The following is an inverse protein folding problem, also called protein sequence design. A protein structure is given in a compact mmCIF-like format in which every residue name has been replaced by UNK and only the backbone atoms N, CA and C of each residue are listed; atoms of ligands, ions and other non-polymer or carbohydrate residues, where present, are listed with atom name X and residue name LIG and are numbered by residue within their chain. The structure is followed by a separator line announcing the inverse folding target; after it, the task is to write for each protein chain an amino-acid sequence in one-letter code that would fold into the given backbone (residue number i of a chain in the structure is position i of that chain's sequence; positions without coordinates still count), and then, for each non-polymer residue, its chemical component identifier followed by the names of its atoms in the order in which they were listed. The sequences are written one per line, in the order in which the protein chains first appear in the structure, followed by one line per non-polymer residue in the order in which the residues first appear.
data_IF_875375248014
#
_entry.id   IF_875375248014
#
_cell.length_a   1.000
_cell.length_b   1.000
_cell.length_c   1.000
_cell.angle_alpha   90.00
_cell.angle_beta   90.00
_cell.angle_gamma   90.00
#
_symmetry.space_group_name_H-M   'P 1'
#
loop_
_entity.id
_entity.type
_entity.pdbx_description
1 polymer ?
#
# COMPACT_ATOMS: atom_id res chain seq x y z
N UNK A 1 -12.42 -0.95 20.15
CA UNK A 1 -11.94 0.19 19.55
C UNK A 1 -11.85 0.82 17.87
N UNK A 2 -12.96 1.47 17.66
CA UNK A 2 -13.23 1.95 16.38
C UNK A 2 -12.66 3.41 16.53
N UNK A 3 -11.83 4.30 15.44
CA UNK A 3 -11.13 5.66 15.40
C UNK A 3 -11.76 5.87 13.78
N UNK A 4 -13.12 7.06 14.21
CA UNK A 4 -13.35 7.81 12.72
C UNK A 4 -12.77 8.96 12.86
N UNK A 5 -11.88 9.31 11.96
CA UNK A 5 -11.53 10.88 11.35
C UNK A 5 -11.87 11.44 10.06
N UNK A 6 -12.66 12.67 9.84
CA UNK A 6 -12.59 13.48 8.75
C UNK A 6 -11.34 13.43 7.57
N UNK A 7 -11.70 13.31 6.55
CA UNK A 7 -10.50 13.37 5.59
C UNK A 7 -10.82 13.49 4.43
N UNK A 8 -11.42 15.13 3.77
CA UNK A 8 -11.14 16.29 2.94
C UNK A 8 -12.70 14.82 1.82
N UNK A 9 -13.86 15.15 2.14
CA UNK A 9 -14.98 14.82 1.43
C UNK A 9 -14.96 13.36 1.93
N UNK A 10 -14.46 12.73 3.04
CA UNK A 10 -14.67 11.48 3.26
C UNK A 10 -14.67 11.14 4.64
N UNK A 11 -14.58 10.19 5.27
CA UNK A 11 -14.16 9.36 6.65
C UNK A 11 -13.35 8.36 6.39
N UNK A 12 -12.23 8.26 6.94
CA UNK A 12 -11.41 7.51 7.27
C UNK A 12 -11.91 6.85 9.03
N UNK A 13 -11.92 5.28 8.62
CA UNK A 13 -12.44 4.69 9.32
C UNK A 13 -11.29 3.61 10.12
N UNK A 14 -10.77 3.55 11.28
CA UNK A 14 -9.84 2.59 11.96
C UNK A 14 -10.17 1.72 13.36
N UNK A 15 -9.80 0.56 12.59
CA UNK A 15 -9.61 -0.27 13.92
C UNK A 15 -9.56 -1.74 14.01
N UNK A 16 -9.53 -2.56 15.22
CA UNK A 16 -8.77 -3.89 15.19
C UNK A 16 -9.38 -4.36 15.60
N UNK A 17 -9.22 -5.78 14.86
CA UNK A 17 -9.98 -7.07 15.02
C UNK A 17 -9.16 -8.15 15.44
N UNK A 18 -10.03 -9.34 16.27
CA UNK A 18 -9.13 -10.30 16.47
C UNK A 18 -9.76 -11.35 15.65
N UNK A 19 -8.92 -12.16 15.22
CA UNK A 19 -9.10 -13.39 14.26
C UNK A 19 -9.49 -14.71 15.04
N UNK A 20 -8.77 -15.73 14.22
CA UNK A 20 -8.61 -16.88 14.70
C UNK A 20 -7.26 -17.12 15.26
N UNK A 21 -6.55 -18.16 16.25
CA UNK A 21 -5.81 -18.39 17.06
C UNK A 21 -5.08 -17.11 17.29
N UNK A 22 -5.78 -15.74 18.03
CA UNK A 22 -5.00 -14.81 18.49
C UNK A 22 -4.85 -13.74 17.55
N UNK A 23 -4.93 -14.15 16.35
CA UNK A 23 -4.01 -13.33 15.52
C UNK A 23 -4.66 -11.94 15.00
N UNK A 24 -4.40 -10.63 15.41
CA UNK A 24 -4.50 -9.53 15.34
C UNK A 24 -4.41 -8.64 13.87
N UNK A 25 -5.52 -7.88 13.25
CA UNK A 25 -6.10 -7.59 12.14
C UNK A 25 -6.55 -5.94 12.49
N UNK A 26 -5.49 -5.02 11.88
CA UNK A 26 -5.83 -3.96 11.70
C UNK A 26 -6.21 -3.32 10.58
N UNK A 27 -7.46 -2.61 10.68
CA UNK A 27 -8.31 -2.64 9.42
C UNK A 27 -8.32 -0.98 9.80
N UNK A 28 -7.73 -0.44 8.05
CA UNK A 28 -7.91 0.68 7.86
C UNK A 28 -8.97 1.15 6.58
N UNK A 29 -9.82 1.99 6.46
CA UNK A 29 -11.02 2.01 5.49
C UNK A 29 -11.38 3.56 5.26
N UNK A 30 -11.26 3.67 4.07
CA UNK A 30 -11.62 5.26 3.86
C UNK A 30 -13.11 5.33 2.88
N UNK A 31 -13.94 5.86 3.43
CA UNK A 31 -15.58 6.31 2.86
C UNK A 31 -15.71 7.12 2.78
N UNK A 32 -16.53 7.39 0.96
CA UNK A 32 -16.56 8.82 0.91
C UNK A 32 -18.23 9.29 2.06
N UNK A 33 -18.33 10.29 1.29
CA UNK A 33 -19.96 11.16 1.99
C UNK A 33 -21.30 10.33 1.51
N UNK A 34 -21.43 9.38 0.29
CA UNK A 34 -22.06 9.09 0.09
C UNK A 34 -22.36 7.47 0.57
N UNK A 35 -21.36 7.00 1.95
CA UNK A 35 -21.12 5.80 2.46
C UNK A 35 -20.59 4.59 1.53
N UNK A 36 -20.38 5.18 0.37
CA UNK A 36 -19.23 4.16 -0.38
C UNK A 36 -17.61 4.32 0.44
N UNK A 37 -17.49 2.34 0.12
CA UNK A 37 -15.61 2.14 0.55
C UNK A 37 -15.28 2.28 -0.43
N UNK A 38 -14.17 3.35 -0.41
CA UNK A 38 -13.45 4.06 -1.16
C UNK A 38 -12.20 3.56 -1.46
N UNK A 39 -11.24 2.63 -0.35
CA UNK A 39 -10.34 1.97 -0.17
C UNK A 39 -10.69 1.07 1.63
N UNK A 40 -10.34 -0.14 0.86
CA UNK A 40 -9.68 -0.79 2.26
C UNK A 40 -7.88 -1.33 2.44
N UNK A 41 -7.77 -1.35 3.38
CA UNK A 41 -6.32 -1.80 3.78
C UNK A 41 -5.92 -2.69 4.94
N UNK A 42 -5.64 -3.71 5.09
CA UNK A 42 -5.51 -4.15 5.85
C UNK A 42 -3.75 -4.92 6.83
N UNK A 43 -3.47 -5.04 8.37
CA UNK A 43 -2.29 -4.82 8.55
C UNK A 43 -2.58 -5.63 9.47
N UNK A 44 -1.53 -6.77 9.48
CA UNK A 44 -1.23 -8.28 10.08
C UNK A 44 -0.13 -8.21 11.44
N UNK A 45 0.59 -7.01 10.98
CA UNK A 45 1.98 -6.96 11.84
C UNK A 45 1.91 -6.48 13.06
N UNK A 46 2.71 -7.69 14.27
CA UNK A 46 2.48 -7.29 15.59
C UNK A 46 2.79 -5.57 16.11
N UNK A 47 4.11 -4.68 15.15
CA UNK A 47 4.07 -3.65 15.25
C UNK A 47 2.81 -2.45 15.57
N UNK A 48 2.35 -2.88 14.44
CA UNK A 48 1.34 -1.47 13.69
C UNK A 48 0.05 -2.20 14.50
N UNK A 49 -0.55 -3.04 15.32
CA UNK A 49 -1.70 -3.83 15.94
C UNK A 49 -0.94 -3.59 17.35
N UNK A 50 -0.10 -3.90 17.48
CA UNK A 50 0.27 -3.32 19.33
C UNK A 50 0.44 -1.83 19.53
N UNK A 51 0.96 -0.88 18.57
CA UNK A 51 0.84 0.33 18.55
C UNK A 51 -0.30 1.03 18.43
N UNK A 52 -1.59 0.86 17.66
CA UNK A 52 -2.97 0.65 18.09
C UNK A 52 -3.54 0.81 19.25
N UNK A 53 -3.16 -0.55 19.54
CA UNK A 53 -3.88 -1.04 20.62
C UNK A 53 -3.26 -0.41 22.00
N UNK A 54 -2.06 0.13 22.17
CA UNK A 54 -1.74 1.25 22.69
C UNK A 54 -1.83 2.30 23.02
N UNK A 55 -2.43 2.67 21.68
CA UNK A 55 -3.22 4.06 21.48
C UNK A 55 -4.55 4.37 22.34
N UNK A 56 -5.46 3.09 21.79
CA UNK A 56 -6.63 2.62 22.27
C UNK A 56 -6.68 2.85 23.53
N UNK A 57 -6.45 3.62 24.83
CA UNK A 57 -6.81 3.58 26.07
C UNK A 57 -7.98 3.42 26.48
N UNK A 58 -8.35 2.22 26.84
CA UNK A 58 -9.45 1.95 27.69
C UNK A 58 -11.24 2.07 28.00
N UNK A 59 -11.29 3.67 27.46
CA UNK A 59 -12.37 4.32 27.61
C UNK A 59 -13.44 4.50 25.95
N UNK A 60 -12.28 3.89 25.18
CA UNK A 60 -13.49 4.18 23.75
C UNK A 60 -14.13 2.90 23.22
N UNK A 61 -15.40 2.62 23.79
CA UNK A 61 -16.25 1.44 23.61
C UNK A 61 -16.55 1.02 22.05
N UNK A 62 -16.98 -0.04 21.49
CA UNK A 62 -17.42 -0.09 20.32
C UNK A 62 -18.54 0.64 19.89
N UNK A 63 -18.16 2.01 19.11
CA UNK A 63 -19.52 2.90 18.63
C UNK A 63 -20.05 2.22 17.44
N UNK A 64 -21.38 1.67 18.41
CA UNK A 64 -22.41 1.54 17.51
C UNK A 64 -22.79 1.71 16.65
N UNK A 65 -23.51 3.08 16.82
CA UNK A 65 -23.59 3.79 15.74
C UNK A 65 -22.82 4.38 14.11
N UNK A 66 -21.59 4.30 14.25
CA UNK A 66 -20.37 4.43 13.63
C UNK A 66 -20.30 3.05 12.83
N UNK A 67 -20.56 1.75 13.20
CA UNK A 67 -20.62 0.45 12.91
C UNK A 67 -21.91 0.20 11.93
N UNK A 68 -22.95 0.51 12.28
CA UNK A 68 -24.02 0.66 11.82
C UNK A 68 -24.14 1.57 10.64
N UNK A 69 -23.88 2.98 10.78
CA UNK A 69 -23.74 4.02 9.39
C UNK A 69 -23.16 3.46 8.63
N UNK A 70 -21.50 2.66 8.63
CA UNK A 70 -20.43 2.78 7.92
C UNK A 70 -20.44 0.64 7.47
N UNK A 71 -21.38 0.39 7.93
CA UNK A 71 -21.89 -1.16 7.72
C UNK A 71 -20.87 -1.80 7.86
N UNK A 72 -19.99 -1.75 9.00
CA UNK A 72 -18.70 -2.31 9.39
C UNK A 72 -18.64 -3.79 9.47
N UNK A 73 -19.68 -4.65 9.89
CA UNK A 73 -20.09 -6.08 9.41
C UNK A 73 -20.04 -6.30 8.02
N UNK A 74 -20.88 -5.46 7.03
CA UNK A 74 -20.45 -5.82 6.00
C UNK A 74 -19.35 -5.82 5.46
N UNK A 75 -18.29 -5.70 5.94
CA UNK A 75 -16.75 -5.68 5.63
C UNK A 75 -15.63 -7.08 5.98
N UNK A 76 -16.62 -7.33 6.71
CA UNK A 76 -16.02 -9.19 7.41
C UNK A 76 -16.60 -10.27 6.87
N UNK A 77 -17.39 -10.24 5.84
CA UNK A 77 -17.64 -11.60 4.88
C UNK A 77 -16.64 -11.72 4.41
N UNK A 78 -16.87 -12.89 3.56
CA UNK A 78 -15.58 -13.27 2.69
C UNK A 78 -15.38 -13.05 1.36
N UNK A 79 -16.97 -12.66 0.76
CA UNK A 79 -17.41 -11.38 -0.08
C UNK A 79 -17.12 -10.12 -0.51
N UNK A 80 -16.97 -10.10 0.76
CA UNK A 80 -16.61 -7.94 1.10
C UNK A 80 -15.35 -7.84 0.18
N UNK A 81 -14.74 -6.03 0.40
CA UNK A 81 -13.84 -5.67 -0.67
C UNK A 81 -12.45 -5.23 0.84
N UNK A 82 -13.09 -5.87 1.76
CA UNK A 82 -12.17 -6.04 2.85
C UNK A 82 -11.59 -7.97 3.33
N UNK A 83 -12.18 -8.38 2.48
CA UNK A 83 -11.97 -10.06 2.75
C UNK A 83 -10.75 -10.40 3.22
N UNK A 84 -10.04 -10.83 4.46
CA UNK A 84 -9.05 -11.81 4.32
C UNK A 84 -8.90 -12.77 3.93
N UNK A 85 -8.54 -13.01 2.52
CA UNK A 85 -8.25 -14.67 1.60
C UNK A 85 -7.99 -15.99 2.51
N UNK A 86 -8.14 -16.89 2.31
CA UNK A 86 -8.34 -18.11 3.09
C UNK A 86 -6.21 -18.45 2.60
N UNK A 87 -5.79 -18.57 3.52
CA UNK A 87 -4.55 -19.47 2.98
C UNK A 87 -4.15 -21.11 3.48
N UNK A 88 -4.69 -21.33 2.21
CA UNK A 88 -4.83 -22.45 2.31
C UNK A 88 -4.15 -23.47 0.97
N UNK A 89 -3.28 -24.83 1.05
CA UNK A 89 -3.35 -25.30 -0.39
C UNK A 89 -2.74 -26.83 -0.11
N UNK A 90 -2.88 -27.91 -0.39
CA UNK A 90 -2.79 -27.78 -2.30
C UNK A 90 -4.46 -29.19 -2.74
N UNK A 91 -4.16 -28.31 -4.08
CA UNK A 91 -5.27 -29.26 -4.51
C UNK A 91 -5.42 -30.43 -5.47
N UNK A 92 -6.90 -31.53 -4.87
CA UNK A 92 -6.78 -32.14 -6.72
C UNK A 92 -7.86 -31.40 -7.30
N UNK A 93 -8.63 -30.63 -8.58
CA UNK A 93 -8.74 -31.54 -9.26
C UNK A 93 -10.12 -32.68 -9.45
N UNK A 94 -11.01 -32.20 -10.09
CA UNK A 94 -11.10 -31.97 -11.43
C UNK A 94 -12.27 -30.92 -11.93
N UNK A 95 -12.86 -30.97 -13.25
CA UNK A 95 -12.52 -30.28 -14.54
C UNK A 95 -12.58 -29.81 -15.31
N UNK A 96 -11.86 -29.09 -16.57
CA UNK A 96 -10.93 -29.74 -17.79
C UNK A 96 -11.66 -29.24 -18.78
N UNK A 97 -10.87 -28.00 -19.69
CA UNK A 97 -10.89 -27.54 -20.75
C UNK A 97 -9.34 -27.05 -21.60
N UNK A 98 -9.22 -27.35 -22.48
CA UNK A 98 -7.71 -27.56 -22.93
C UNK A 98 -6.77 -26.21 -23.48
N UNK A 99 -5.70 -25.84 -23.32
CA UNK A 99 -4.64 -24.96 -23.97
C UNK A 99 -5.32 -23.58 -24.80
N UNK A 100 -3.49 -22.85 -25.03
CA UNK A 100 -2.24 -22.57 -25.16
C UNK A 100 -2.17 -21.76 -24.08
N UNK A 101 -1.16 -21.71 -23.28
CA UNK A 101 0.36 -21.68 -23.43
C UNK A 101 0.68 -20.20 -23.48
N UNK A 102 1.10 -19.55 -22.86
CA UNK A 102 2.02 -18.51 -22.66
C UNK A 102 2.45 -18.56 -21.04
N UNK A 103 3.85 -18.23 -20.94
CA UNK A 103 4.46 -18.38 -19.75
C UNK A 103 4.87 -16.87 -18.79
N UNK A 104 3.99 -16.40 -18.37
CA UNK A 104 4.13 -14.88 -17.97
C UNK A 104 3.97 -15.52 -16.42
N UNK A 105 5.78 -15.35 -16.20
CA UNK A 105 5.96 -15.28 -14.70
C UNK A 105 5.79 -14.44 -14.32
N UNK A 106 4.24 -14.06 -13.04
CA UNK A 106 3.77 -13.53 -12.00
C UNK A 106 4.47 -12.58 -11.23
N UNK A 107 5.81 -11.93 -12.11
CA UNK A 107 6.44 -10.75 -11.13
C UNK A 107 5.88 -9.85 -10.41
N UNK A 108 6.11 -9.93 -8.85
CA UNK A 108 5.78 -9.14 -8.46
C UNK A 108 5.74 -7.45 -8.26
N UNK A 109 4.75 -6.93 -8.93
CA UNK A 109 4.42 -5.68 -9.78
C UNK A 109 4.74 -5.02 -8.10
N UNK A 110 6.52 -4.13 -8.17
CA UNK A 110 6.20 -2.99 -6.95
C UNK A 110 5.37 -2.13 -7.39
N UNK A 111 4.35 -1.52 -5.98
CA UNK A 111 3.26 -0.20 -6.20
C UNK A 111 5.01 1.20 -5.81
N UNK A 112 5.29 0.95 -7.27
CA UNK A 112 6.60 2.56 -7.63
C UNK A 112 5.03 3.55 -6.81
N UNK A 113 5.62 4.38 -5.78
CA UNK A 113 4.78 5.52 -5.76
C UNK A 113 5.49 6.39 -6.61
N UNK A 114 4.81 6.35 -7.56
CA UNK A 114 5.47 7.82 -8.76
C UNK A 114 4.49 8.66 -8.47
N UNK A 115 4.72 10.24 -9.25
CA UNK A 115 3.62 10.87 -8.73
C UNK A 115 2.51 10.79 -10.26
N UNK A 116 1.14 11.07 -10.26
CA UNK A 116 -0.07 10.67 -11.16
C UNK A 116 0.68 12.04 -12.46
N UNK A 117 0.73 11.44 -13.34
CA UNK A 117 0.97 11.87 -15.02
C UNK A 117 2.93 12.25 -14.81
N UNK A 118 3.73 11.47 -14.36
CA UNK A 118 4.87 11.18 -14.71
C UNK A 118 5.04 9.65 -14.67
N UNK A 119 6.66 9.50 -15.23
CA UNK A 119 6.89 8.54 -15.18
C UNK A 119 8.12 7.59 -14.46
N UNK A 120 9.01 8.83 -14.13
CA UNK A 120 10.62 8.64 -13.36
C UNK A 120 9.91 9.15 -12.04
N UNK A 121 9.59 10.28 -11.77
CA UNK A 121 9.52 11.16 -10.14
C UNK A 121 8.80 9.80 -9.27
N UNK A 122 9.54 9.44 -8.96
CA UNK A 122 8.89 8.71 -7.32
C UNK A 122 10.18 7.22 -7.21
N UNK A 123 9.91 6.19 -6.66
CA UNK A 123 10.31 4.87 -5.97
C UNK A 123 10.91 3.90 -7.29
N UNK A 124 11.94 4.63 -8.11
CA UNK A 124 12.47 3.98 -9.22
C UNK A 124 10.84 4.04 -10.62
N UNK A 125 11.58 3.67 -11.75
CA UNK A 125 10.51 4.51 -13.04
C UNK A 125 9.59 3.60 -13.38
N UNK A 126 8.27 4.06 -14.30
CA UNK A 126 7.00 2.98 -14.41
C UNK A 126 7.47 3.28 -16.57
N UNK A 127 8.46 3.94 -16.96
CA UNK A 127 8.97 4.39 -18.08
C UNK A 127 9.24 2.71 -18.68
N UNK A 128 8.60 2.08 -20.04
CA UNK A 128 9.37 0.98 -20.64
C UNK A 128 10.68 1.26 -21.78
N UNK A 129 10.97 2.30 -21.82
CA UNK A 129 12.19 2.83 -22.18
C UNK A 129 12.66 4.46 -21.74
N UNK A 130 14.11 5.00 -22.09
CA UNK A 130 14.48 6.10 -21.76
C UNK A 130 13.63 7.19 -22.38
N UNK A 131 13.18 7.24 -23.41
CA UNK A 131 12.59 8.55 -24.06
C UNK A 131 11.16 8.80 -23.89
N UNK A 132 10.47 8.03 -22.80
CA UNK A 132 9.25 7.64 -22.84
C UNK A 132 9.13 8.58 -21.25
N UNK A 133 8.22 10.13 -21.53
CA UNK A 133 7.62 10.97 -20.70
C UNK A 133 6.08 10.62 -20.62
N UNK A 134 6.27 10.82 -19.37
CA UNK A 134 4.15 11.34 -18.81
C UNK A 134 4.48 12.92 -19.52
N UNK A 135 2.64 13.19 -18.65
CA UNK A 135 1.88 14.18 -18.86
C UNK A 135 3.02 15.40 -18.68
N UNK A 136 3.39 15.45 -17.33
CA UNK A 136 4.14 16.80 -17.02
C UNK A 136 5.34 16.33 -17.44
N UNK A 137 6.19 16.11 -18.67
CA UNK A 137 7.41 16.18 -19.63
C UNK A 137 8.63 16.78 -18.48
N UNK A 138 8.79 18.08 -18.84
CA UNK A 138 9.67 19.30 -17.95
C UNK A 138 10.19 18.55 -16.50
N UNK A 139 9.03 18.76 -15.87
CA UNK A 139 9.38 17.57 -14.60
C UNK A 139 10.00 16.25 -14.75
N UNK A 140 9.12 15.41 -15.49
CA UNK A 140 9.11 13.94 -15.64
C UNK A 140 10.72 14.05 -15.75
N UNK A 141 10.99 14.63 -16.84
CA UNK A 141 12.71 14.94 -17.62
C UNK A 141 13.89 15.15 -16.46
N UNK A 142 13.13 15.95 -15.67
CA UNK A 142 14.13 16.47 -14.58
C UNK A 142 14.56 14.84 -13.40
N UNK A 143 13.10 13.86 -13.52
CA UNK A 143 13.13 13.04 -12.25
C UNK A 143 14.10 11.99 -13.37
N UNK A 144 14.15 11.62 -14.60
CA UNK A 144 14.86 11.00 -15.40
C UNK A 144 16.49 10.94 -15.06
N UNK A 145 16.61 12.57 -15.07
CA UNK A 145 18.08 13.12 -15.38
C UNK A 145 18.84 12.26 -13.85
N UNK A 146 17.78 12.64 -12.45
CA UNK A 146 17.94 12.30 -11.15
C UNK A 146 18.04 10.78 -10.98
N UNK A 147 17.05 9.55 -11.41
CA UNK A 147 17.11 8.44 -11.73
C UNK A 147 18.36 8.19 -12.28
N UNK A 148 19.18 8.46 -13.63
CA UNK A 148 20.27 8.51 -13.88
C UNK A 148 22.10 9.32 -13.27
N UNK A 149 21.53 9.48 -12.46
CA UNK A 149 22.72 9.92 -11.70
C UNK A 149 23.84 9.08 -11.64
N UNK A 150 25.13 8.87 -11.41
CA UNK A 150 26.02 8.03 -11.45
C UNK A 150 26.18 7.40 -10.17
N UNK A 151 26.26 8.32 -9.30
CA UNK A 151 26.44 8.29 -7.50
C UNK A 151 25.47 8.16 -6.63
N UNK A 152 25.05 7.37 -6.80
CA UNK A 152 24.26 6.61 -5.51
C UNK A 152 24.16 5.94 -4.27
N UNK A 153 23.18 6.19 -3.52
CA UNK A 153 23.34 4.91 -2.36
C UNK A 153 22.18 4.18 -2.63
N UNK A 154 21.46 3.25 -2.95
CA UNK A 154 20.03 2.70 -2.80
C UNK A 154 20.02 2.49 -1.20
N UNK A 155 18.37 2.60 -0.82
CA UNK A 155 18.10 2.11 0.57
C UNK A 155 18.76 1.07 1.64
N UNK A 156 19.14 1.27 2.57
CA UNK A 156 20.00 -0.09 3.54
C UNK A 156 20.78 -0.22 2.82
N UNK A 157 21.85 0.22 1.76
CA UNK A 157 23.37 -0.06 1.83
C UNK A 157 24.43 0.82 2.36
N UNK A 158 25.10 0.35 1.98
CA UNK A 158 26.46 1.24 1.96
C UNK A 158 27.21 1.44 0.80
N UNK A 159 27.52 2.70 0.27
CA UNK A 159 28.21 2.79 -0.78
C UNK A 159 29.07 4.16 -0.45
N UNK A 160 30.39 4.63 -1.17
CA UNK A 160 31.53 5.42 -0.69
C UNK A 160 31.83 5.26 0.69
N UNK A 161 31.87 4.59 0.99
CA UNK A 161 31.48 4.11 3.32
C UNK A 161 30.96 4.88 3.65
N UNK A 162 29.82 5.15 3.28
CA UNK A 162 28.49 6.11 3.93
C UNK A 162 27.53 5.03 3.65
N UNK A 163 26.70 4.45 5.01
CA UNK A 163 25.49 3.83 5.02
C UNK A 163 24.34 4.87 4.79
N UNK A 164 23.19 4.44 3.48
CA UNK A 164 22.17 5.10 3.99
C UNK A 164 20.88 4.77 4.88
N UNK A 165 20.60 4.97 5.82
CA UNK A 165 19.30 4.66 6.69
C UNK A 165 18.05 4.92 6.36
N UNK A 166 17.84 5.78 5.00
CA UNK A 166 16.83 5.36 4.60
C UNK A 166 16.50 4.34 3.77
N UNK A 167 14.65 4.75 3.66
CA UNK A 167 14.19 3.89 2.43
C UNK A 167 13.92 3.64 1.44
N UNK A 168 14.65 5.24 1.14
CA UNK A 168 14.60 5.96 -0.66
C UNK A 168 16.08 6.10 -0.41
N UNK A 169 16.42 5.53 -2.39
CA UNK A 169 17.60 6.04 -3.01
C UNK A 169 18.37 7.69 -2.02
N UNK A 170 19.37 7.70 -2.07
CA UNK A 170 20.03 9.02 -1.67
C UNK A 170 21.10 9.22 -3.06
N UNK A 171 20.95 10.59 -3.76
CA UNK A 171 21.77 10.61 -4.76
C UNK A 171 22.90 11.77 -4.33
N UNK A 172 24.17 12.17 -5.33
CA UNK A 172 25.08 13.05 -5.41
C UNK A 172 24.43 14.70 -4.73
N UNK A 173 25.22 15.37 -4.63
CA UNK A 173 24.22 16.66 -4.22
C UNK A 173 24.34 17.43 -5.58
N UNK A 174 25.33 17.23 -6.51
CA UNK A 174 25.19 17.83 -8.00
C UNK A 174 24.18 17.62 -8.56
N UNK A 175 23.61 16.28 -8.21
CA UNK A 175 22.31 15.96 -9.18
C UNK A 175 21.11 16.27 -8.59
N UNK A 176 21.02 16.40 -7.11
CA UNK A 176 19.72 17.20 -6.85
C UNK A 176 20.15 18.23 -6.83
N UNK A 177 20.66 19.00 -7.02
CA UNK A 177 21.03 20.45 -7.46
C UNK A 177 20.90 21.07 -9.24
N UNK A 178 20.14 20.71 -9.81
CA UNK A 178 19.81 20.43 -11.65
C UNK A 178 18.53 20.78 -11.73
#
# INVERSE_FOLDING_TARGET
CLRSSPADGHTLLTFLRHGAHGARFLYFTKWSDDLRLARCEIYSNPDSTGGYRAFCNRNETWDEELVKKFNISGLLFADSPCALGPSVGPTPELTGRRRADETETKTRRKRSWIFPGTLWCGTGSKAAGYEQLGMFERADKCCREHDHCSDIIPAFTVNYGVFNPNFFTVSHCECDQR
#
